data_IF_657504738761
#
_entry.id   IF_657504738761
#
_cell.length_a   1.000
_cell.length_b   1.000
_cell.length_c   1.000
_cell.angle_alpha   90.00
_cell.angle_beta   90.00
_cell.angle_gamma   90.00
#
_symmetry.space_group_name_H-M   'P 1'
#
loop_
_entity.id
_entity.type
_entity.pdbx_description
1 polymer ?
#
# COMPACT_ATOMS: atom_id res chain seq x y z
N UNK A 1 -0.40 11.56 -29.62
CA UNK A 1 -0.24 12.53 -28.68
C UNK A 1 -1.14 13.88 -28.90
N UNK A 2 -2.27 12.96 -27.95
CA UNK A 2 -2.97 14.16 -27.21
C UNK A 2 -2.84 14.14 -25.96
N UNK A 3 -2.13 15.82 -25.73
CA UNK A 3 -1.80 16.33 -23.84
C UNK A 3 -2.91 17.55 -23.85
N UNK A 4 -3.49 17.38 -22.53
CA UNK A 4 -3.50 18.72 -21.58
C UNK A 4 -5.00 18.40 -21.38
N UNK A 5 -5.39 17.64 -20.61
CA UNK A 5 -6.39 18.36 -19.57
C UNK A 5 -5.90 18.82 -18.23
N UNK A 6 -5.94 20.47 -18.62
CA UNK A 6 -5.51 21.25 -17.29
C UNK A 6 -6.64 21.27 -16.11
N UNK A 7 -6.00 20.80 -15.00
CA UNK A 7 -6.36 20.57 -13.77
C UNK A 7 -7.04 21.47 -13.54
N UNK A 8 -8.64 21.63 -13.30
CA UNK A 8 -10.08 22.46 -12.43
C UNK A 8 -8.96 23.29 -11.27
N UNK A 9 -9.79 24.74 -11.22
CA UNK A 9 -9.32 25.60 -10.13
C UNK A 9 -9.38 25.19 -8.96
N UNK A 10 -8.32 25.13 -8.35
CA UNK A 10 -8.34 24.88 -6.78
C UNK A 10 -6.84 24.49 -6.04
N UNK A 11 -5.53 24.48 -7.08
CA UNK A 11 -4.47 23.63 -6.42
C UNK A 11 -3.20 24.08 -7.06
N UNK A 12 -2.23 23.63 -6.30
CA UNK A 12 -0.67 24.14 -7.11
C UNK A 12 -0.73 23.39 -8.62
N UNK A 13 0.02 24.16 -9.35
CA UNK A 13 -0.70 23.68 -10.88
C UNK A 13 0.51 22.57 -11.11
N UNK A 14 0.42 21.22 -10.87
CA UNK A 14 1.02 19.63 -11.36
C UNK A 14 0.27 19.89 -12.66
N UNK A 15 1.56 19.51 -12.98
CA UNK A 15 1.58 19.03 -14.80
C UNK A 15 1.03 17.97 -14.07
N UNK A 16 -0.02 16.81 -14.79
CA UNK A 16 -0.19 15.68 -14.71
C UNK A 16 -0.19 15.17 -16.66
N UNK A 17 1.12 14.38 -16.54
CA UNK A 17 1.55 13.91 -18.28
C UNK A 17 1.02 12.40 -17.48
N UNK A 18 0.02 11.92 -18.78
CA UNK A 18 -0.76 10.81 -18.61
C UNK A 18 -0.44 10.41 -20.12
N UNK A 19 0.11 9.42 -20.67
CA UNK A 19 0.79 8.93 -22.14
C UNK A 19 -0.12 7.36 -22.36
N UNK A 20 -0.71 7.49 -23.29
CA UNK A 20 -1.73 6.62 -23.67
C UNK A 20 -1.35 6.14 -25.02
N UNK A 21 -0.87 5.00 -24.96
CA UNK A 21 -0.60 4.05 -26.28
C UNK A 21 -1.52 3.25 -26.81
N UNK A 22 -2.01 3.88 -28.13
CA UNK A 22 -2.64 2.85 -28.64
C UNK A 22 -2.33 1.32 -28.65
N UNK A 23 -2.83 0.11 -29.15
CA UNK A 23 -1.92 -0.91 -29.66
C UNK A 23 -1.16 -0.99 -30.54
N UNK A 24 -1.41 -0.31 -31.99
CA UNK A 24 -0.73 0.22 -32.64
C UNK A 24 0.33 1.17 -32.67
N UNK A 25 0.66 1.89 -32.01
CA UNK A 25 1.20 2.66 -31.34
C UNK A 25 2.78 1.63 -30.74
N UNK A 26 2.02 1.36 -29.85
CA UNK A 26 3.14 0.17 -28.68
C UNK A 26 4.04 -0.85 -29.90
N UNK A 27 2.85 -1.25 -30.31
CA UNK A 27 3.94 -2.35 -31.62
C UNK A 27 4.77 -1.78 -32.83
N UNK A 28 4.39 -0.14 -32.82
CA UNK A 28 5.38 0.13 -33.65
C UNK A 28 6.53 0.92 -33.25
N UNK A 29 6.40 1.05 -32.12
CA UNK A 29 7.41 1.84 -30.76
C UNK A 29 8.57 0.57 -30.22
N UNK A 30 8.00 -0.80 -29.74
CA UNK A 30 8.56 -1.70 -28.88
C UNK A 30 8.69 -2.22 -29.75
N UNK A 31 7.99 -2.71 -31.35
CA UNK A 31 7.71 -4.12 -32.05
C UNK A 31 6.77 -5.29 -31.05
N UNK A 32 6.93 -6.39 -31.75
CA UNK A 32 6.66 -7.55 -31.07
C UNK A 32 8.04 -7.59 -29.92
N UNK A 33 7.87 -6.93 -29.23
CA UNK A 33 8.53 -7.63 -28.01
C UNK A 33 8.28 -9.04 -27.45
N UNK A 34 8.70 -9.81 -27.78
CA UNK A 34 8.72 -11.50 -26.91
C UNK A 34 8.52 -10.63 -25.41
N UNK A 35 7.43 -10.27 -25.12
CA UNK A 35 6.84 -10.17 -23.77
C UNK A 35 7.66 -11.31 -23.30
N UNK A 36 8.73 -11.33 -22.37
CA UNK A 36 9.45 -12.47 -21.84
C UNK A 36 8.00 -13.10 -20.80
N UNK A 37 7.27 -13.97 -21.66
CA UNK A 37 6.31 -14.44 -20.07
C UNK A 37 6.95 -15.20 -19.55
N UNK A 38 7.35 -14.37 -18.11
CA UNK A 38 7.91 -15.06 -16.82
C UNK A 38 6.55 -15.63 -16.68
N UNK A 39 7.17 -17.35 -16.72
CA UNK A 39 5.89 -18.37 -15.99
C UNK A 39 5.30 -17.91 -14.77
N UNK A 40 4.17 -17.56 -14.34
CA UNK A 40 4.36 -17.43 -12.89
C UNK A 40 4.70 -18.96 -12.28
N UNK A 41 5.26 -18.22 -11.02
CA UNK A 41 4.93 -19.29 -9.98
C UNK A 41 3.87 -20.18 -9.51
N UNK A 42 4.31 -21.30 -9.28
CA UNK A 42 3.02 -22.13 -8.58
C UNK A 42 2.55 -21.49 -7.39
N UNK A 43 2.97 -20.92 -6.32
CA UNK A 43 2.57 -19.51 -5.42
C UNK A 43 2.18 -18.86 -5.88
N UNK A 44 1.65 -18.31 -7.15
CA UNK A 44 1.39 -17.19 -7.57
C UNK A 44 -0.10 -17.45 -8.12
N UNK A 45 0.09 -18.74 -8.73
CA UNK A 45 -1.25 -19.85 -8.80
C UNK A 45 -2.43 -20.53 -7.33
N UNK A 46 -1.51 -19.97 -6.56
CA UNK A 46 -2.32 -20.90 -5.25
C UNK A 46 -2.74 -19.80 -5.03
N UNK A 47 -1.98 -18.59 -4.53
CA UNK A 47 -2.73 -17.81 -4.07
C UNK A 47 -3.70 -16.71 -4.95
N UNK A 48 -3.49 -16.62 -6.04
CA UNK A 48 -4.79 -16.07 -7.11
C UNK A 48 -6.20 -17.10 -6.73
N UNK A 49 -6.06 -18.53 -6.80
CA UNK A 49 -7.11 -19.32 -6.32
C UNK A 49 -7.57 -18.79 -4.75
N UNK A 50 -6.80 -19.11 -4.21
CA UNK A 50 -7.22 -18.60 -2.47
C UNK A 50 -7.97 -17.08 -2.67
N UNK A 51 -7.22 -16.22 -3.43
CA UNK A 51 -7.98 -14.66 -3.47
C UNK A 51 -9.36 -14.72 -4.67
N UNK A 52 -9.83 -15.63 -5.14
CA UNK A 52 -11.58 -16.05 -4.82
C UNK A 52 -12.32 -15.57 -3.74
N UNK A 53 -11.76 -16.01 -2.52
CA UNK A 53 -12.12 -15.63 -1.08
C UNK A 53 -11.98 -14.20 -0.71
N UNK A 54 -11.30 -13.33 -1.32
CA UNK A 54 -11.20 -12.35 -1.09
C UNK A 54 -12.31 -11.54 0.55
N UNK A 55 -11.55 -11.09 1.23
CA UNK A 55 -12.58 -9.99 1.86
C UNK A 55 -11.79 -9.12 1.16
N UNK A 56 -12.66 -7.61 1.05
CA UNK A 56 -12.50 -6.62 0.33
C UNK A 56 -12.49 -5.42 1.80
N UNK A 57 -11.79 -5.14 1.52
CA UNK A 57 -11.78 -4.17 2.90
C UNK A 57 -11.32 -2.19 2.08
N UNK A 58 -12.00 -1.69 2.96
CA UNK A 58 -11.69 -0.08 2.62
C UNK A 58 -10.54 0.41 3.35
N UNK A 59 -9.98 1.76 2.76
CA UNK A 59 -8.82 2.24 3.22
C UNK A 59 -8.99 2.81 4.94
N UNK A 60 -10.55 3.08 5.14
CA UNK A 60 -10.94 3.27 6.16
C UNK A 60 -10.71 2.67 7.50
N UNK A 61 -10.93 0.82 7.16
CA UNK A 61 -10.63 0.14 7.94
C UNK A 61 -9.36 -0.47 8.13
N UNK A 62 -8.60 -0.18 6.98
CA UNK A 62 -7.19 -0.25 7.10
C UNK A 62 -6.50 1.05 8.49
N UNK A 63 -7.17 2.08 8.10
CA UNK A 63 -6.78 3.11 9.02
C UNK A 63 -7.23 3.26 10.52
N UNK A 64 -8.64 2.29 10.78
CA UNK A 64 -9.10 2.43 12.01
C UNK A 64 -8.00 0.97 12.39
N UNK A 65 -8.03 -0.16 12.11
CA UNK A 65 -6.97 -1.11 12.43
C UNK A 65 -5.21 -0.66 12.97
N UNK A 66 -4.90 0.70 12.13
CA UNK A 66 -3.56 0.88 12.22
C UNK A 66 -3.48 1.75 13.41
N UNK A 67 -4.96 2.50 13.63
CA UNK A 67 -4.68 3.41 14.77
C UNK A 67 -5.58 2.92 16.22
N UNK A 68 -5.88 1.32 15.78
CA UNK A 68 -6.15 0.64 17.01
C UNK A 68 -5.32 0.55 18.20
N UNK A 69 -5.91 0.63 19.30
CA UNK A 69 -4.88 0.46 20.39
C UNK A 69 -5.12 -0.64 20.92
N UNK A 70 -3.41 -1.25 20.93
CA UNK A 70 -2.64 -2.70 20.99
C UNK A 70 -2.16 -2.66 22.60
N UNK A 71 -1.79 -3.70 22.99
CA UNK A 71 -1.38 -4.34 24.31
C UNK A 71 0.30 -4.65 23.74
N UNK A 72 0.75 -3.89 24.21
CA UNK A 72 2.31 -4.59 23.96
C UNK A 72 2.59 -6.53 24.50
N UNK A 73 3.27 -6.85 23.67
CA UNK A 73 3.39 -8.46 24.04
C UNK A 73 4.33 -8.28 25.37
N UNK A 74 4.55 -9.58 26.44
CA UNK A 74 5.16 -9.18 27.26
C UNK A 74 6.82 -9.12 27.00
N UNK A 75 6.99 -9.50 25.98
CA UNK A 75 8.64 -9.56 25.36
C UNK A 75 8.98 -7.95 25.04
N UNK A 76 7.74 -7.18 24.12
CA UNK A 76 7.59 -5.71 24.08
C UNK A 76 7.67 -4.86 24.87
N UNK A 77 7.49 -5.49 26.09
CA UNK A 77 6.78 -4.30 27.61
C UNK A 77 7.74 -3.49 27.90
N UNK A 78 6.88 -2.21 27.74
CA UNK A 78 7.24 -0.68 27.75
C UNK A 78 7.95 -0.55 29.33
N UNK A 79 9.43 -0.02 29.53
CA UNK A 79 10.01 0.24 30.63
C UNK A 79 9.33 1.76 31.76
N UNK A 80 8.53 1.56 32.37
CA UNK A 80 8.27 2.54 33.39
C UNK A 80 9.00 3.40 33.44
N UNK A 81 9.05 4.77 32.88
CA UNK A 81 10.56 6.10 33.49
C UNK A 81 10.21 6.20 35.15
N UNK A 82 9.30 5.45 35.84
CA UNK A 82 8.76 6.20 37.53
C UNK A 82 9.16 4.94 38.10
N UNK A 83 8.70 3.71 37.44
CA UNK A 83 9.00 2.30 38.45
C UNK A 83 9.98 1.41 37.68
N UNK A 84 10.50 2.23 36.44
CA UNK A 84 12.08 1.59 36.44
C UNK A 84 12.17 -0.13 36.16
N UNK A 85 10.43 -0.33 36.37
CA UNK A 85 10.45 -1.65 35.83
C UNK A 85 9.86 -1.89 34.16
N UNK A 86 10.11 -3.41 33.80
CA UNK A 86 9.08 -3.51 32.20
C UNK A 86 7.50 -3.22 32.72
N UNK A 87 6.44 -2.85 32.31
CA UNK A 87 5.25 -2.39 32.69
C UNK A 87 4.55 -2.99 30.72
N UNK A 88 3.32 -4.09 31.35
CA UNK A 88 2.44 -4.13 30.26
C UNK A 88 1.54 -3.25 30.05
N UNK A 89 2.07 -2.35 29.21
CA UNK A 89 1.88 -0.88 28.57
C UNK A 89 0.67 -1.07 27.09
N UNK A 90 -0.09 -0.12 26.90
CA UNK A 90 -1.25 -0.01 25.61
C UNK A 90 -0.32 0.92 24.71
N UNK A 91 -0.06 0.87 23.45
CA UNK A 91 0.25 2.21 22.29
C UNK A 91 -1.21 1.85 21.80
N UNK A 92 -1.06 3.34 21.65
CA UNK A 92 -2.06 3.80 20.11
C UNK A 92 -1.80 4.42 19.34
N UNK A 93 -1.58 4.54 18.31
CA UNK A 93 -1.16 5.51 17.18
C UNK A 93 -2.32 6.18 16.94
N UNK A 94 -1.74 7.65 16.46
CA UNK A 94 -2.95 8.63 15.70
C UNK A 94 -2.30 9.63 14.95
N UNK A 95 -3.33 9.60 14.11
CA UNK A 95 -2.88 10.97 12.96
C UNK A 95 -2.95 12.40 13.50
N UNK A 96 -2.70 13.51 13.73
CA UNK A 96 -2.64 14.49 14.17
C UNK A 96 -3.35 15.38 13.18
N UNK A 97 -2.01 15.37 12.14
CA UNK A 97 -2.29 16.67 11.14
C UNK A 97 -1.62 15.64 10.22
N UNK A 98 -2.49 15.80 9.11
CA UNK A 98 -1.73 15.23 7.31
C UNK A 98 -0.92 16.56 6.60
N UNK A 99 0.28 15.68 6.04
CA UNK A 99 1.34 16.57 5.50
C UNK A 99 0.42 16.67 3.76
N UNK A 100 0.72 17.64 3.32
CA UNK A 100 0.56 18.15 2.19
C UNK A 100 0.83 17.26 1.20
N UNK A 101 1.77 16.08 0.97
CA UNK A 101 1.78 14.75 0.32
C UNK A 101 2.21 13.34 1.63
N UNK A 102 0.71 12.88 1.29
CA UNK A 102 0.31 11.71 2.12
C UNK A 102 0.96 10.27 1.49
N UNK A 103 1.70 9.68 1.37
CA UNK A 103 2.25 8.90 0.96
C UNK A 103 1.88 7.10 1.72
N UNK A 104 0.86 5.88 1.20
CA UNK A 104 0.22 5.19 1.54
C UNK A 104 0.91 3.48 1.21
N UNK A 105 1.62 3.53 2.13
CA UNK A 105 2.10 1.95 2.20
C UNK A 105 1.42 0.80 2.78
N UNK A 106 0.81 -0.08 1.45
CA UNK A 106 0.03 -0.84 2.23
C UNK A 106 0.50 -2.46 2.08
N UNK A 107 0.55 -2.84 3.85
CA UNK A 107 1.32 -4.07 4.15
C UNK A 107 0.43 -5.06 3.96
N UNK A 108 0.70 -5.92 2.47
CA UNK A 108 0.06 -7.07 2.09
C UNK A 108 0.82 -7.78 2.16
N UNK A 109 2.11 -8.43 2.59
CA UNK A 109 2.46 -9.29 2.64
C UNK A 109 2.65 -9.39 4.31
N UNK A 110 2.79 -10.93 5.09
CA UNK A 110 3.26 -11.20 6.41
C UNK A 110 4.04 -12.27 5.96
N UNK A 111 5.41 -12.93 6.66
CA UNK A 111 5.71 -13.25 7.02
C UNK A 111 5.13 -14.61 8.00
N UNK A 112 5.00 -15.76 7.03
CA UNK A 112 4.28 -17.10 8.08
C UNK A 112 5.47 -18.05 8.30
N UNK A 113 6.06 -18.02 9.42
CA UNK A 113 7.16 -19.16 10.23
C UNK A 113 6.22 -20.61 10.35
N UNK A 114 6.85 -21.01 9.81
CA UNK A 114 6.81 -22.72 9.31
C UNK A 114 7.26 -23.41 11.12
#
# INVERSE_FOLDING_TARGET
LRALQLSGPGGPPHVKLTVEWDMSTKERLFGSLQEEVVQDAESVWRQQQAHGQQHSCTLDECFQLYTKEEQLAPDDAWRCPHCKVPQQGTVKLSLWTLPDILIIHLKRFRQVAE
#
